data_IF_485543233278
#
_entry.id   IF_485543233278
#
_cell.length_a   1.000
_cell.length_b   1.000
_cell.length_c   1.000
_cell.angle_alpha   90.00
_cell.angle_beta   90.00
_cell.angle_gamma   90.00
#
_symmetry.space_group_name_H-M   'P 1'
#
loop_
_entity.id
_entity.type
_entity.pdbx_description
1 polymer ?
#
# COMPACT_ATOMS: atom_id res chain seq x y z
N UNK A 1 0.22 34.86 -37.17
CA UNK A 1 0.86 34.96 -38.71
C UNK A 1 1.97 34.21 -38.97
N UNK A 2 2.17 33.54 -39.56
CA UNK A 2 3.72 32.16 -38.86
C UNK A 2 3.65 30.91 -40.13
N UNK A 3 2.09 30.99 -40.75
CA UNK A 3 2.51 29.62 -41.15
C UNK A 3 2.44 30.11 -43.35
N UNK A 4 2.49 30.69 -43.66
CA UNK A 4 3.02 31.23 -44.92
C UNK A 4 3.63 30.71 -45.81
N UNK A 5 5.15 30.86 -44.79
CA UNK A 5 6.42 31.08 -45.71
C UNK A 5 7.32 29.88 -45.74
N UNK A 6 6.53 28.75 -45.29
CA UNK A 6 7.07 27.44 -45.79
C UNK A 6 6.99 25.84 -47.44
N UNK A 7 5.63 26.96 -48.14
CA UNK A 7 4.81 26.77 -49.47
C UNK A 7 6.19 26.96 -50.49
N UNK A 8 6.73 28.13 -50.31
CA UNK A 8 7.59 28.95 -51.49
C UNK A 8 9.50 27.66 -51.92
N UNK A 9 9.66 27.34 -50.76
CA UNK A 9 10.87 26.26 -50.97
C UNK A 9 10.98 25.24 -51.13
N UNK A 10 9.48 24.19 -51.21
CA UNK A 10 9.34 22.79 -52.12
C UNK A 10 8.61 22.78 -53.34
N UNK A 11 8.69 24.14 -53.65
CA UNK A 11 8.32 24.71 -55.44
C UNK A 11 9.40 24.63 -56.08
N UNK A 12 9.88 25.04 -55.78
CA UNK A 12 11.52 25.37 -56.60
C UNK A 12 11.88 24.23 -56.46
N UNK A 13 12.05 22.98 -56.01
CA UNK A 13 12.90 21.75 -56.20
C UNK A 13 12.26 21.11 -57.33
N UNK A 14 10.70 20.79 -57.46
CA UNK A 14 9.76 20.59 -57.75
C UNK A 14 9.08 21.14 -58.82
N UNK A 15 9.71 21.90 -59.57
CA UNK A 15 9.85 23.20 -60.65
C UNK A 15 10.93 22.85 -61.43
N UNK A 16 12.02 22.40 -60.38
CA UNK A 16 13.85 22.16 -60.87
C UNK A 16 13.86 20.74 -61.63
N UNK A 17 12.82 19.69 -61.10
CA UNK A 17 12.80 18.41 -61.35
C UNK A 17 11.74 18.10 -62.61
N UNK A 18 10.37 19.10 -62.82
CA UNK A 18 9.54 19.04 -63.58
C UNK A 18 10.46 19.65 -65.04
N UNK A 19 11.00 20.54 -65.17
CA UNK A 19 12.27 21.40 -65.88
C UNK A 19 13.09 20.00 -66.16
N UNK A 20 13.70 19.40 -65.73
CA UNK A 20 14.72 18.85 -65.94
C UNK A 20 13.95 17.21 -66.36
N UNK A 21 12.98 16.92 -65.90
CA UNK A 21 12.03 16.09 -66.74
C UNK A 21 11.53 16.49 -67.74
N UNK A 22 11.12 17.66 -68.66
CA UNK A 22 10.86 18.06 -69.30
C UNK A 22 12.11 17.84 -70.45
N UNK A 23 13.13 18.36 -69.96
CA UNK A 23 14.52 18.45 -70.52
C UNK A 23 15.22 16.96 -71.07
N UNK A 24 14.71 16.24 -69.99
CA UNK A 24 14.88 14.27 -70.12
C UNK A 24 14.38 14.16 -71.30
N UNK A 25 12.86 14.74 -71.45
CA UNK A 25 12.03 13.85 -72.35
C UNK A 25 12.46 14.44 -73.92
N UNK A 26 12.79 15.74 -73.90
CA UNK A 26 13.55 16.25 -74.95
C UNK A 26 14.12 15.03 -75.92
N UNK A 27 15.03 14.60 -75.02
CA UNK A 27 16.66 13.67 -75.91
C UNK A 27 16.30 12.40 -76.54
N UNK A 28 15.23 11.81 -76.02
CA UNK A 28 14.80 10.35 -77.18
C UNK A 28 14.14 11.26 -78.34
N UNK A 29 13.96 12.47 -78.42
CA UNK A 29 13.35 12.58 -80.26
C UNK A 29 14.00 12.46 -80.94
N UNK A 30 15.59 12.44 -80.96
CA UNK A 30 17.02 12.35 -81.72
C UNK A 30 16.87 10.37 -81.85
N UNK A 31 16.04 9.67 -81.24
CA UNK A 31 16.30 7.99 -80.87
C UNK A 31 15.48 7.42 -82.08
N UNK A 32 14.03 8.23 -82.26
CA UNK A 32 12.66 7.24 -82.60
C UNK A 32 12.04 7.84 -84.33
N UNK A 33 13.29 7.92 -85.03
CA UNK A 33 12.73 8.13 -86.47
C UNK A 33 13.75 7.00 -87.29
N UNK A 34 12.94 6.13 -87.79
CA UNK A 34 14.10 4.80 -88.52
C UNK A 34 14.19 5.87 -90.34
N UNK A 35 14.81 6.11 -90.24
CA UNK A 35 15.63 6.91 -91.56
C UNK A 35 16.91 7.86 -91.16
N UNK A 36 17.98 7.32 -91.37
CA UNK A 36 19.08 7.87 -90.58
C UNK A 36 19.92 8.97 -91.45
N UNK A 37 21.12 8.54 -90.44
CA UNK A 37 22.57 9.91 -90.94
C UNK A 37 22.70 11.29 -90.79
N UNK A 38 23.14 11.83 -90.14
CA UNK A 38 23.32 13.45 -90.41
C UNK A 38 22.83 15.20 -90.58
N UNK A 39 23.72 15.59 -89.48
CA UNK A 39 23.68 17.23 -89.45
C UNK A 39 22.85 17.81 -88.66
N UNK A 40 23.32 18.98 -88.13
CA UNK A 40 22.88 19.75 -86.90
C UNK A 40 22.37 20.95 -87.68
N UNK A 41 21.14 20.82 -88.22
CA UNK A 41 20.08 21.93 -87.95
C UNK A 41 18.76 21.89 -87.44
N UNK A 42 18.47 22.53 -86.66
CA UNK A 42 17.44 22.67 -85.63
C UNK A 42 15.96 22.74 -86.35
N UNK A 43 15.75 22.03 -87.21
CA UNK A 43 14.03 22.37 -87.85
C UNK A 43 12.97 21.45 -87.05
N UNK A 44 12.75 22.12 -85.88
CA UNK A 44 11.52 21.74 -85.30
C UNK A 44 10.74 21.24 -85.65
N UNK A 45 10.04 20.40 -86.32
CA UNK A 45 8.61 20.13 -87.05
C UNK A 45 7.09 20.48 -86.10
N UNK A 46 6.62 21.01 -86.73
CA UNK A 46 5.44 21.53 -86.32
C UNK A 46 4.45 20.81 -85.25
N UNK A 47 4.92 18.97 -85.72
CA UNK A 47 3.98 17.93 -84.86
C UNK A 47 4.51 18.27 -83.59
N UNK A 48 5.80 18.05 -83.60
CA UNK A 48 6.51 17.94 -82.21
C UNK A 48 6.33 18.88 -81.14
N UNK A 49 6.06 19.91 -81.59
CA UNK A 49 5.59 21.13 -80.74
C UNK A 49 3.90 21.37 -80.12
N UNK A 50 3.17 20.49 -80.81
CA UNK A 50 2.04 20.40 -80.20
C UNK A 50 2.23 19.36 -79.49
N UNK A 51 2.88 18.52 -79.63
CA UNK A 51 2.91 17.20 -78.38
C UNK A 51 3.73 17.41 -76.86
N UNK A 52 4.27 18.60 -77.65
CA UNK A 52 4.88 18.79 -76.12
C UNK A 52 4.30 19.76 -75.83
N UNK A 53 3.42 20.43 -76.05
CA UNK A 53 2.29 21.58 -75.68
C UNK A 53 1.48 20.26 -75.07
N UNK A 54 0.59 19.54 -75.75
CA UNK A 54 0.01 19.18 -75.41
C UNK A 54 0.10 18.19 -73.79
N UNK A 55 1.37 17.85 -73.70
CA UNK A 55 1.96 16.89 -72.63
C UNK A 55 2.50 17.76 -71.26
N UNK A 56 2.16 18.90 -71.90
CA UNK A 56 2.78 20.37 -71.05
C UNK A 56 0.98 20.56 -70.31
N UNK A 57 0.23 20.91 -70.91
CA UNK A 57 -1.18 21.37 -70.64
C UNK A 57 -1.54 19.68 -69.68
N UNK A 58 -1.35 18.42 -69.87
CA UNK A 58 -1.87 17.70 -69.29
C UNK A 58 -1.01 17.47 -67.94
N UNK A 59 0.40 17.97 -67.59
CA UNK A 59 1.24 17.80 -66.63
C UNK A 59 0.91 19.18 -65.44
N UNK A 60 0.73 20.04 -66.32
CA UNK A 60 0.27 21.15 -65.36
C UNK A 60 -1.65 20.77 -64.87
N UNK A 61 -2.39 19.96 -65.77
CA UNK A 61 -3.59 20.06 -64.90
C UNK A 61 -3.41 18.41 -64.04
N UNK A 62 -2.42 17.78 -64.20
CA UNK A 62 -1.98 16.94 -63.18
C UNK A 62 -1.54 16.64 -61.96
N UNK A 63 -0.76 18.21 -62.12
CA UNK A 63 0.40 18.40 -61.25
C UNK A 63 -0.36 19.84 -60.20
N UNK A 64 -1.64 19.98 -60.83
CA UNK A 64 -2.60 21.15 -59.85
C UNK A 64 -3.99 20.53 -59.23
N UNK A 65 -3.96 18.96 -59.88
CA UNK A 65 -4.78 17.72 -59.02
C UNK A 65 -4.38 17.15 -58.66
N UNK A 66 -3.11 16.98 -58.30
CA UNK A 66 -2.34 15.97 -57.35
C UNK A 66 -1.84 16.59 -56.03
N UNK A 67 -1.73 18.26 -56.03
CA UNK A 67 -0.97 18.47 -55.22
C UNK A 67 -1.49 18.61 -54.20
N UNK A 68 -2.72 18.65 -53.97
CA UNK A 68 -3.74 18.47 -52.95
C UNK A 68 -4.18 17.31 -52.56
N UNK A 69 -3.98 16.35 -52.65
CA UNK A 69 -4.31 14.87 -51.80
C UNK A 69 -2.86 14.41 -51.62
N UNK A 70 -2.04 14.80 -52.36
CA UNK A 70 -0.59 14.12 -51.92
C UNK A 70 -0.20 15.08 -50.91
N UNK A 71 0.05 15.86 -50.45
CA UNK A 71 -0.16 16.72 -49.77
C UNK A 71 -0.53 16.61 -48.08
N UNK A 72 -1.98 16.48 -48.38
CA UNK A 72 -2.78 16.24 -47.26
C UNK A 72 -2.49 14.82 -46.46
N UNK A 73 -2.11 13.85 -48.00
CA UNK A 73 -2.29 12.30 -47.56
C UNK A 73 -0.53 12.39 -46.66
N UNK A 74 0.36 13.01 -47.17
CA UNK A 74 1.62 13.15 -46.48
C UNK A 74 1.35 13.60 -45.37
N UNK A 75 0.57 15.05 -44.81
CA UNK A 75 0.16 15.52 -43.82
C UNK A 75 -0.60 14.92 -42.71
N UNK A 76 -1.40 14.20 -43.33
CA UNK A 76 -2.06 13.06 -42.47
C UNK A 76 -1.58 12.51 -41.92
N UNK A 77 -0.19 11.59 -42.28
CA UNK A 77 0.73 10.61 -42.01
C UNK A 77 1.71 11.53 -41.13
N UNK A 78 2.15 12.46 -41.19
CA UNK A 78 3.37 12.99 -40.55
C UNK A 78 2.46 13.40 -39.26
N UNK A 79 1.18 13.92 -38.91
CA UNK A 79 0.41 14.27 -38.23
C UNK A 79 0.04 12.99 -37.36
N UNK A 80 -0.20 11.86 -37.55
CA UNK A 80 -0.82 10.85 -37.07
C UNK A 80 0.69 9.72 -36.46
N UNK A 81 1.93 10.10 -37.10
CA UNK A 81 3.29 9.83 -36.60
C UNK A 81 3.59 10.76 -35.43
N UNK A 82 3.55 11.99 -35.46
CA UNK A 82 3.65 12.59 -34.03
C UNK A 82 2.41 12.70 -33.06
N UNK A 83 1.47 12.49 -33.34
CA UNK A 83 0.25 12.16 -32.08
C UNK A 83 0.70 11.00 -31.64
N UNK A 84 1.28 9.92 -32.29
CA UNK A 84 1.83 8.51 -31.73
C UNK A 84 2.65 8.63 -30.76
N UNK A 85 3.84 9.09 -31.68
CA UNK A 85 4.89 9.83 -30.96
C UNK A 85 4.79 10.16 -29.32
N UNK A 86 3.59 11.18 -29.79
CA UNK A 86 3.61 12.07 -28.35
C UNK A 86 2.86 11.42 -27.30
N UNK A 87 1.75 10.31 -27.88
CA UNK A 87 1.04 9.49 -26.89
C UNK A 87 1.89 8.63 -26.29
N UNK A 88 2.50 8.20 -26.88
CA UNK A 88 3.78 6.91 -26.29
C UNK A 88 4.95 7.76 -25.47
N UNK A 89 5.17 9.03 -25.34
CA UNK A 89 5.90 10.21 -24.38
C UNK A 89 5.18 10.47 -23.07
N UNK A 90 3.46 10.53 -23.55
CA UNK A 90 2.87 10.56 -22.21
C UNK A 90 2.65 9.31 -21.11
N UNK A 91 2.54 8.12 -21.93
CA UNK A 91 2.29 6.65 -21.84
C UNK A 91 3.90 6.83 -21.18
N UNK A 92 4.95 6.73 -21.05
CA UNK A 92 5.94 6.56 -20.69
C UNK A 92 5.95 7.53 -19.59
N UNK A 93 6.05 8.71 -19.43
CA UNK A 93 5.59 9.61 -18.49
C UNK A 93 4.66 9.30 -16.86
N UNK A 94 3.57 8.74 -17.20
CA UNK A 94 2.70 8.24 -16.53
C UNK A 94 3.27 7.20 -15.67
N UNK A 95 3.90 6.27 -16.61
CA UNK A 95 3.97 4.94 -16.39
C UNK A 95 5.24 4.69 -14.87
N UNK A 96 6.44 5.37 -15.78
CA UNK A 96 7.45 6.69 -14.99
C UNK A 96 6.92 6.86 -13.18
N UNK A 97 5.99 7.85 -13.66
CA UNK A 97 5.55 8.52 -12.26
C UNK A 97 4.81 7.85 -11.12
N UNK A 98 3.97 6.30 -12.06
CA UNK A 98 3.77 5.49 -11.21
C UNK A 98 4.46 4.80 -10.71
N UNK A 99 5.25 4.49 -11.20
CA UNK A 99 6.30 3.31 -10.69
C UNK A 99 7.18 4.12 -10.09
N UNK A 100 7.41 5.32 -9.98
CA UNK A 100 7.94 6.27 -8.55
C UNK A 100 7.16 6.44 -7.59
N UNK A 101 5.43 6.66 -7.30
CA UNK A 101 4.83 6.66 -6.57
C UNK A 101 4.41 5.24 -5.73
N UNK A 102 4.73 4.43 -6.64
CA UNK A 102 4.27 2.83 -5.93
C UNK A 102 5.89 2.41 -5.24
N UNK A 103 6.75 2.50 -5.52
CA UNK A 103 8.45 3.11 -4.82
C UNK A 103 8.50 3.19 -3.64
N UNK A 104 7.80 4.95 -3.83
CA UNK A 104 7.77 5.32 -2.56
C UNK A 104 6.69 4.90 -1.31
N UNK A 105 5.05 4.55 -1.78
CA UNK A 105 4.65 3.83 -0.98
C UNK A 105 4.90 2.32 -0.37
N UNK A 106 5.67 1.68 -1.22
CA UNK A 106 6.60 0.45 -0.71
C UNK A 106 7.63 1.04 0.03
N UNK A 107 8.23 2.21 -0.05
CA UNK A 107 9.19 2.26 1.39
C UNK A 107 8.49 2.91 2.45
N UNK A 108 7.86 3.54 2.01
CA UNK A 108 6.31 3.85 3.32
C UNK A 108 6.12 3.04 4.16
N UNK A 109 5.59 1.80 3.33
CA UNK A 109 5.02 0.52 4.06
C UNK A 109 6.05 -0.30 4.91
N UNK A 110 7.09 -0.40 4.11
CA UNK A 110 8.38 -1.18 5.35
C UNK A 110 8.62 -0.56 6.49
N UNK A 111 8.79 0.87 6.30
CA UNK A 111 8.82 1.56 7.49
C UNK A 111 7.91 1.41 8.43
N UNK A 112 6.49 1.96 8.12
CA UNK A 112 5.74 1.34 8.97
C UNK A 112 5.19 -0.26 9.53
N UNK A 113 5.33 -0.99 8.73
CA UNK A 113 5.76 -2.39 9.32
C UNK A 113 6.82 -2.38 10.50
N UNK A 114 8.01 -1.89 9.98
CA UNK A 114 9.02 -1.74 11.29
C UNK A 114 8.22 -1.42 12.31
N UNK A 115 7.64 0.38 11.66
CA UNK A 115 7.11 0.87 13.61
C UNK A 115 6.13 -0.05 13.93
N UNK A 116 5.35 -0.92 13.10
CA UNK A 116 4.43 -1.68 13.56
C UNK A 116 4.82 -2.50 14.84
N UNK A 117 5.39 -3.61 14.04
CA UNK A 117 6.86 -4.53 14.67
C UNK A 117 7.09 -4.10 16.28
N UNK A 118 8.10 -2.88 16.04
CA UNK A 118 8.92 -2.05 17.42
C UNK A 118 7.96 -1.72 18.23
N UNK A 119 6.73 -1.24 17.99
CA UNK A 119 5.44 -0.98 19.01
C UNK A 119 4.71 -3.04 19.12
N UNK A 120 4.59 -3.28 18.92
CA UNK A 120 4.14 -4.38 19.27
C UNK A 120 4.83 -5.17 20.45
N UNK A 121 6.33 -5.10 19.88
CA UNK A 121 7.61 -5.15 21.09
C UNK A 121 7.38 -4.81 22.25
N UNK A 122 7.30 -3.73 21.56
CA UNK A 122 7.43 -2.56 23.39
C UNK A 122 6.48 -2.73 23.72
N UNK A 123 4.98 -2.97 23.00
CA UNK A 123 3.38 -3.02 24.09
C UNK A 123 3.93 -4.22 24.78
N UNK A 124 4.57 -5.45 23.81
CA UNK A 124 4.25 -7.40 24.81
C UNK A 124 5.34 -6.92 26.40
N UNK A 125 6.80 -6.64 26.08
CA UNK A 125 7.76 -6.06 27.01
C UNK A 125 7.15 -5.02 28.37
N UNK A 126 6.00 -4.44 28.03
CA UNK A 126 5.70 -3.83 29.19
C UNK A 126 3.91 -4.50 29.58
N UNK A 127 3.65 -5.16 28.97
CA UNK A 127 2.41 -5.95 29.32
C UNK A 127 3.02 -7.18 30.04
N UNK A 128 4.63 -7.67 29.29
CA UNK A 128 5.15 -9.09 30.28
C UNK A 128 5.28 -8.37 31.75
N UNK A 129 5.81 -7.13 31.80
CA UNK A 129 6.52 -6.35 33.45
C UNK A 129 5.35 -6.43 33.62
N UNK A 130 4.37 -5.67 33.29
CA UNK A 130 2.85 -5.93 34.40
C UNK A 130 2.27 -6.59 35.05
N UNK A 131 2.33 -8.13 34.54
CA UNK A 131 1.87 -9.03 34.61
C UNK A 131 2.85 -9.69 35.41
N UNK A 132 4.40 -9.85 35.72
CA UNK A 132 4.86 -10.05 36.60
C UNK A 132 4.78 -9.46 38.10
N UNK A 133 4.78 -8.07 37.67
CA UNK A 133 4.32 -7.05 39.28
C UNK A 133 3.17 -7.20 39.47
N UNK A 134 1.91 -7.70 39.01
CA UNK A 134 1.02 -7.86 39.37
C UNK A 134 0.75 -9.50 39.84
N UNK A 135 0.97 -10.20 39.38
CA UNK A 135 1.60 -11.90 40.45
C UNK A 135 2.49 -11.41 41.28
N UNK A 136 3.62 -10.71 41.46
CA UNK A 136 3.98 -10.67 42.54
C UNK A 136 3.61 -9.77 43.76
N UNK A 137 2.76 -8.99 43.26
CA UNK A 137 1.47 -8.47 44.21
C UNK A 137 0.34 -9.41 44.78
N UNK A 138 -0.03 -10.39 43.53
CA UNK A 138 -1.06 -11.26 44.35
C UNK A 138 -0.27 -12.02 45.59
N UNK A 139 0.76 -12.91 44.62
CA UNK A 139 1.76 -13.99 45.50
C UNK A 139 1.96 -13.18 47.07
N UNK A 140 2.59 -11.62 47.25
CA UNK A 140 2.66 -11.14 48.53
C UNK A 140 0.65 -11.11 49.40
N UNK A 141 -0.10 -10.76 48.69
CA UNK A 141 -1.04 -10.60 49.39
C UNK A 141 -1.97 -11.95 49.92
N UNK A 142 -1.50 -13.15 48.70
CA UNK A 142 -1.91 -14.51 48.97
C UNK A 142 -1.70 -14.90 50.40
N UNK A 143 0.10 -14.74 50.68
CA UNK A 143 0.80 -14.79 51.65
C UNK A 143 0.66 -14.03 52.79
N UNK A 144 0.21 -12.87 52.88
CA UNK A 144 -0.16 -12.07 54.08
C UNK A 144 -1.85 -12.92 54.31
N UNK A 145 -2.25 -13.06 53.43
CA UNK A 145 -3.73 -13.65 54.11
C UNK A 145 -4.33 -15.13 54.27
N UNK A 146 -2.93 -15.39 54.03
CA UNK A 146 -2.33 -17.31 54.85
C UNK A 146 -1.56 -17.06 55.91
N UNK A 147 -0.92 -16.05 56.17
CA UNK A 147 -0.52 -15.81 57.94
C UNK A 147 -1.58 -15.38 58.72
N UNK A 148 -2.49 -14.75 58.19
CA UNK A 148 -3.42 -14.10 59.10
C UNK A 148 -4.19 -15.08 59.36
N UNK A 149 -4.73 -15.89 58.03
CA UNK A 149 -5.99 -17.17 58.01
C UNK A 149 -4.66 -18.01 59.25
N UNK A 150 -4.05 -18.43 59.45
CA UNK A 150 -3.19 -19.32 60.22
C UNK A 150 -3.47 -19.09 61.62
N UNK A 151 -2.99 -17.39 62.09
CA UNK A 151 -3.08 -16.98 63.38
C UNK A 151 -4.42 -16.75 63.86
N UNK A 152 -5.14 -16.75 63.41
CA UNK A 152 -6.59 -17.03 63.05
C UNK A 152 -7.91 -18.21 63.75
N UNK A 153 -7.06 -19.12 62.59
CA UNK A 153 -6.97 -20.68 63.30
C UNK A 153 -6.18 -21.45 64.57
N UNK A 154 -4.79 -20.86 64.45
CA UNK A 154 -4.52 -20.95 65.69
C UNK A 154 -5.12 -20.55 67.17
N UNK A 155 -5.51 -19.42 67.15
CA UNK A 155 -6.43 -18.49 67.68
C UNK A 155 -7.45 -19.67 68.37
N UNK A 156 -8.20 -19.90 67.43
CA UNK A 156 -9.62 -20.65 67.60
C UNK A 156 -9.38 -22.30 68.08
N UNK A 157 -8.26 -22.91 68.06
CA UNK A 157 -7.60 -24.00 68.10
C UNK A 157 -7.37 -23.86 69.62
N UNK A 158 -6.25 -22.93 70.09
CA UNK A 158 -6.27 -22.97 71.47
C UNK A 158 -7.34 -22.58 72.02
N UNK A 159 -8.41 -21.68 71.85
CA UNK A 159 -9.76 -21.72 72.28
C UNK A 159 -10.54 -22.93 72.42
N UNK A 160 -10.39 -23.69 71.76
CA UNK A 160 -10.96 -25.31 71.55
C UNK A 160 -10.36 -25.83 72.55
N UNK A 161 -8.96 -26.13 72.49
CA UNK A 161 -8.67 -27.00 73.85
C UNK A 161 -8.63 -26.77 75.15
N UNK A 162 -8.74 -25.04 75.40
CA UNK A 162 -8.93 -24.99 76.72
C UNK A 162 -10.33 -25.20 77.19
N UNK A 163 -11.32 -24.95 76.25
CA UNK A 163 -12.48 -25.53 76.51
C UNK A 163 -12.78 -26.61 76.93
N UNK A 164 -11.85 -27.47 76.30
CA UNK A 164 -11.85 -29.16 76.05
C UNK A 164 -11.76 -29.47 77.50
N UNK A 165 -10.47 -28.58 77.88
CA UNK A 165 -9.65 -29.23 79.36
C UNK A 165 -10.46 -28.92 80.31
N UNK A 166 -11.36 -27.58 80.05
CA UNK A 166 -11.98 -27.00 81.65
C UNK A 166 -13.28 -28.02 81.42
N UNK A 167 -14.02 -28.64 80.48
CA UNK A 167 -14.93 -29.32 80.54
C UNK A 167 -14.42 -30.73 81.32
N UNK A 168 -13.20 -31.13 80.62
CA UNK A 168 -12.60 -32.40 81.27
C UNK A 168 -12.10 -32.50 82.46
N UNK A 169 -11.51 -31.12 83.48
CA UNK A 169 -11.63 -31.36 84.19
C UNK A 169 -13.14 -31.10 85.79
N UNK A 170 -14.04 -30.21 85.37
CA UNK A 170 -15.22 -30.42 85.87
C UNK A 170 -15.59 -31.62 86.20
N UNK A 171 -15.89 -32.54 84.46
CA UNK A 171 -16.33 -33.41 84.82
C UNK A 171 -15.20 -34.50 85.73
N UNK A 172 -14.17 -34.49 85.63
CA UNK A 172 -13.26 -34.69 87.03
C UNK A 172 -13.18 -34.46 88.54
N UNK A 173 -13.67 -33.30 88.24
CA UNK A 173 -14.00 -32.73 89.67
C UNK A 173 -15.19 -32.84 90.48
N UNK A 174 -16.33 -33.16 89.36
CA UNK A 174 -17.58 -33.78 89.10
C UNK A 174 -17.66 -35.10 90.41
N UNK A 175 -16.83 -35.96 88.90
CA UNK A 175 -16.19 -37.23 89.89
C UNK A 175 -15.77 -37.60 90.86
N UNK A 176 -14.82 -36.49 91.05
CA UNK A 176 -14.37 -36.58 92.52
C UNK A 176 -15.14 -36.30 93.97
N UNK A 177 -15.72 -35.19 93.92
CA UNK A 177 -16.97 -35.21 94.53
C UNK A 177 -17.84 -35.71 94.63
N UNK A 178 -18.39 -36.72 93.44
CA UNK A 178 -19.58 -37.52 93.80
C UNK A 178 -19.52 -39.26 95.27
N UNK A 179 -17.94 -38.94 94.21
CA UNK A 179 -17.17 -40.10 95.07
C UNK A 179 -16.56 -39.59 96.43
N UNK A 180 -16.83 -38.59 97.01
CA UNK A 180 -16.15 -38.16 98.40
C UNK A 180 -16.86 -37.52 99.46
N UNK A 181 -18.28 -36.95 98.63
CA UNK A 181 -19.25 -36.36 99.64
C UNK A 181 -19.34 -36.83 100.66
N UNK A 182 -19.66 -36.57 101.98
CA UNK A 182 -19.43 -36.68 103.78
C UNK A 182 -21.37 -36.13 104.17
N UNK A 183 -22.03 -36.85 104.92
CA UNK A 183 -23.47 -36.25 105.26
C UNK A 183 -23.55 -34.72 105.86
N UNK A 184 -22.02 -35.03 106.52
CA UNK A 184 -21.81 -33.17 107.11
C UNK A 184 -21.75 -32.34 106.32
N UNK A 185 -21.14 -32.98 105.01
CA UNK A 185 -20.72 -31.82 103.89
C UNK A 185 -22.36 -31.32 103.11
N UNK A 186 -23.14 -32.70 103.13
CA UNK A 186 -24.81 -31.69 102.65
C UNK A 186 -25.75 -31.30 103.49
N UNK A 187 -25.53 -31.06 105.12
CA UNK A 187 -25.94 -30.20 106.05
C UNK A 187 -25.49 -28.84 105.79
N UNK A 188 -24.14 -28.45 105.87
CA UNK A 188 -23.63 -27.61 105.34
C UNK A 188 -24.11 -26.51 103.97
N UNK A 189 -23.50 -27.41 102.66
CA UNK A 189 -24.38 -26.99 102.10
C UNK A 189 -25.85 -26.57 101.57
N UNK A 190 -26.92 -27.20 102.77
CA UNK A 190 -28.20 -27.10 102.98
C UNK A 190 -27.77 -25.53 103.33
N UNK A 191 -27.50 -25.20 104.77
CA UNK A 191 -27.51 -23.75 105.32
C UNK A 191 -26.77 -23.02 105.00
N UNK A 192 -25.86 -23.43 103.38
CA UNK A 192 -25.05 -22.54 102.80
C UNK A 192 -26.22 -21.64 101.66
N UNK A 193 -27.07 -22.64 101.16
CA UNK A 193 -27.91 -22.59 100.52
C UNK A 193 -29.02 -21.45 101.03
N UNK A 194 -29.40 -21.79 102.13
CA UNK A 194 -30.61 -21.14 102.85
C UNK A 194 -30.11 -19.75 103.26
N UNK A 195 -28.43 -19.45 103.58
CA UNK A 195 -27.81 -18.23 104.03
C UNK A 195 -27.81 -17.46 102.56
N UNK A 196 -27.66 -17.94 101.58
CA UNK A 196 -27.81 -17.21 100.14
C UNK A 196 -29.04 -16.81 99.41
N UNK A 197 -30.02 -17.60 99.75
CA UNK A 197 -31.32 -17.43 99.54
C UNK A 197 -32.23 -16.22 100.32
N UNK A 198 -31.87 -16.21 101.57
CA UNK A 198 -32.53 -15.31 102.28
C UNK A 198 -31.59 -13.98 102.53
N UNK A 199 -30.43 -13.70 102.10
CA UNK A 199 -30.05 -12.44 102.11
C UNK A 199 -30.47 -11.90 100.78
#
# INVERSE_FOLDING_TARGET
MLQVHLNRKRRTPMIVCMAVLLLAFTGPVFASSEGGQGEAESHWTSTDTYRVMNFTVLFVGLFLLLRKPVANALGARISGIREQIRELESKKAEAEKQLAQYNEKLSQLDKEAGHIVENYIKQGEEAKARIIEEAKAAAFKLEEQAKRNIDNEFKKAKEKIQEEIVEQALAKAEEMIAGKITPDDQEKLVDEYLEKVVA
#
